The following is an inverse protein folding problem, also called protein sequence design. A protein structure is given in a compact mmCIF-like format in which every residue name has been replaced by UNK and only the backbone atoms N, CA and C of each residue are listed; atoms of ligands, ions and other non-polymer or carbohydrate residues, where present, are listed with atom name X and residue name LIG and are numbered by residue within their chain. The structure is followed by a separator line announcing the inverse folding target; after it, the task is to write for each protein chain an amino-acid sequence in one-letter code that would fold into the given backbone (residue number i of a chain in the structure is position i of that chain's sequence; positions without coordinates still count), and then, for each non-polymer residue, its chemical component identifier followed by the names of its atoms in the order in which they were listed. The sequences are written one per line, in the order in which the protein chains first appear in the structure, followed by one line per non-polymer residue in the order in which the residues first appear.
data_IF_003865507880
#
_entry.id   IF_003865507880
#
_cell.length_a   1.000
_cell.length_b   1.000
_cell.length_c   1.000
_cell.angle_alpha   90.00
_cell.angle_beta   90.00
_cell.angle_gamma   90.00
#
_symmetry.space_group_name_H-M   'P 1'
#
loop_
_entity.id
_entity.type
_entity.pdbx_description
1 polymer ?
#
# COMPACT_ATOMS: atom_id res chain seq x y z
N UNK A 1 -23.87 -51.50 9.86
CA UNK A 1 -23.87 -50.87 8.57
C UNK A 1 -22.98 -49.86 8.74
N UNK A 2 -22.09 -49.29 7.72
CA UNK A 2 -21.56 -48.15 7.59
C UNK A 2 -22.05 -47.17 7.49
N UNK A 3 -21.57 -46.41 8.34
CA UNK A 3 -22.38 -44.20 7.97
C UNK A 3 -21.29 -44.35 6.89
N UNK A 4 -22.65 -43.51 5.88
CA UNK A 4 -22.59 -43.00 5.10
C UNK A 4 -21.32 -41.83 5.24
N UNK A 5 -20.59 -41.82 4.21
CA UNK A 5 -19.57 -40.66 4.37
C UNK A 5 -20.15 -39.26 4.44
N UNK A 6 -19.69 -38.46 5.24
CA UNK A 6 -20.43 -37.20 5.62
C UNK A 6 -19.26 -36.14 4.97
N UNK A 7 -20.57 -35.68 3.47
CA UNK A 7 -19.55 -34.87 2.70
C UNK A 7 -19.98 -33.68 2.80
N UNK A 8 -18.64 -32.43 3.25
CA UNK A 8 -18.24 -31.27 3.58
C UNK A 8 -18.22 -30.51 2.27
N UNK A 9 -19.33 -29.76 2.39
CA UNK A 9 -19.07 -28.18 0.75
C UNK A 9 -18.54 -27.35 1.81
N UNK A 10 -17.49 -26.51 0.94
CA UNK A 10 -16.78 -24.80 0.90
C UNK A 10 -16.75 -23.96 -0.10
N UNK A 11 -17.05 -22.77 0.54
CA UNK A 11 -16.91 -21.99 -0.83
C UNK A 11 -15.53 -21.72 -0.80
N UNK A 12 -14.63 -22.18 -2.15
CA UNK A 12 -13.55 -21.90 -2.21
C UNK A 12 -13.37 -20.26 -2.86
N UNK A 13 -14.10 -19.51 -3.70
CA UNK A 13 -13.96 -19.00 -4.64
C UNK A 13 -12.67 -18.51 -4.85
N UNK A 14 -12.09 -17.48 -5.10
CA UNK A 14 -10.31 -16.92 -5.21
C UNK A 14 -9.70 -17.15 -3.80
N UNK A 15 -10.01 -17.60 -2.83
CA UNK A 15 -9.43 -18.30 -1.72
C UNK A 15 -8.44 -19.09 -1.93
N UNK A 16 -8.00 -20.05 -2.98
CA UNK A 16 -6.75 -21.04 -3.03
C UNK A 16 -6.10 -20.32 -4.08
N UNK A 17 -6.32 -19.44 -4.96
CA UNK A 17 -5.65 -18.49 -5.53
C UNK A 17 -5.04 -17.54 -4.85
N UNK A 18 -5.32 -16.91 -4.43
CA UNK A 18 -4.88 -15.68 -2.99
C UNK A 18 -3.59 -16.03 -2.22
N UNK A 19 -4.21 -17.84 -1.30
CA UNK A 19 -3.34 -18.32 -0.87
C UNK A 19 -1.90 -18.94 -1.81
N UNK A 20 -2.29 -19.31 -2.75
CA UNK A 20 -1.05 -19.32 -4.04
C UNK A 20 0.13 -18.69 -3.73
N UNK A 21 -0.62 -17.43 -4.44
CA UNK A 21 0.27 -15.73 -4.39
C UNK A 21 0.90 -15.70 -3.66
N UNK A 22 0.35 -15.62 -2.10
CA UNK A 22 0.85 -15.16 -0.78
C UNK A 22 1.82 -16.40 -0.68
N UNK A 23 2.22 -17.36 -1.09
CA UNK A 23 3.13 -18.76 -0.35
C UNK A 23 4.39 -18.48 -2.04
N UNK A 24 3.94 -17.91 -2.93
CA UNK A 24 4.62 -17.86 -3.72
C UNK A 24 5.72 -16.29 -3.35
N UNK A 25 5.07 -15.33 -2.49
CA UNK A 25 5.86 -14.02 -1.90
C UNK A 25 6.38 -14.40 -0.80
N UNK A 26 6.01 -15.62 -0.26
CA UNK A 26 6.64 -16.50 1.20
C UNK A 26 5.63 -15.17 1.83
N UNK A 27 4.72 -14.89 2.09
CA UNK A 27 4.29 -13.52 2.94
C UNK A 27 4.47 -14.35 4.60
N UNK A 28 3.53 -15.13 4.83
CA UNK A 28 3.52 -16.00 6.47
C UNK A 28 5.23 -16.04 7.23
N UNK A 29 5.61 -16.53 6.12
CA UNK A 29 7.16 -16.85 6.72
C UNK A 29 7.99 -15.24 6.86
N UNK A 30 7.59 -14.17 5.60
CA UNK A 30 8.28 -12.82 6.16
C UNK A 30 7.77 -11.93 7.04
N UNK A 31 6.45 -12.28 7.49
CA UNK A 31 6.02 -11.52 8.72
C UNK A 31 6.02 -12.16 9.95
N UNK A 32 5.93 -13.16 9.83
CA UNK A 32 6.86 -14.37 11.07
C UNK A 32 8.32 -14.47 11.61
N UNK A 33 9.11 -13.82 10.97
CA UNK A 33 10.35 -13.10 11.11
C UNK A 33 10.63 -12.15 11.50
N UNK A 34 9.65 -11.30 10.84
CA UNK A 34 9.82 -9.82 11.30
C UNK A 34 8.68 -9.07 12.56
N UNK A 35 8.69 -9.93 12.91
CA UNK A 35 7.48 -9.88 14.35
C UNK A 35 7.56 -10.56 15.36
N UNK A 36 7.90 -10.15 17.10
CA UNK A 36 8.03 -11.19 18.05
C UNK A 36 6.62 -11.98 18.51
N UNK A 37 6.83 -13.21 18.32
CA UNK A 37 5.64 -14.27 18.94
C UNK A 37 6.76 -15.14 19.47
N UNK A 38 5.72 -16.72 20.24
CA UNK A 38 6.25 -17.38 20.71
C UNK A 38 5.35 -18.71 19.95
N UNK A 39 6.14 -19.75 19.31
CA UNK A 39 5.13 -20.69 18.69
C UNK A 39 4.29 -21.56 19.99
N UNK A 40 4.95 -21.68 21.22
CA UNK A 40 4.17 -22.48 22.34
C UNK A 40 3.27 -21.85 22.14
N UNK A 41 2.83 -20.47 22.42
CA UNK A 41 1.75 -19.55 22.96
C UNK A 41 0.80 -19.07 22.44
N UNK A 42 1.27 -19.32 20.61
CA UNK A 42 0.34 -19.13 19.83
C UNK A 42 -0.08 -20.23 18.76
N UNK A 43 -1.18 -20.52 18.65
CA UNK A 43 -2.45 -21.70 17.66
C UNK A 43 -1.84 -21.78 16.43
N UNK A 44 -2.30 -20.45 15.97
CA UNK A 44 -1.51 -19.80 14.58
C UNK A 44 -0.58 -18.73 14.43
N UNK A 45 -0.05 -18.65 13.52
CA UNK A 45 1.13 -17.65 13.44
C UNK A 45 0.32 -16.45 13.48
N UNK A 46 1.36 -15.36 13.72
CA UNK A 46 0.76 -13.87 13.63
C UNK A 46 0.65 -14.03 11.76
N UNK A 47 1.50 -13.98 11.04
CA UNK A 47 1.24 -14.12 9.68
C UNK A 47 0.39 -14.99 8.75
N UNK A 48 -0.07 -16.11 9.66
CA UNK A 48 -1.31 -16.95 8.78
C UNK A 48 -2.66 -15.98 9.67
N UNK A 49 -2.70 -15.26 10.67
CA UNK A 49 -3.64 -14.70 10.64
C UNK A 49 -4.02 -13.35 9.62
N UNK A 50 -2.40 -12.60 9.50
CA UNK A 50 -2.10 -11.43 8.77
C UNK A 50 -2.66 -11.88 6.98
N UNK A 51 -2.45 -13.13 6.48
CA UNK A 51 -2.71 -13.89 5.52
C UNK A 51 -4.29 -13.69 5.42
N UNK A 52 -4.90 -14.21 6.38
CA UNK A 52 -6.82 -14.85 7.14
C UNK A 52 -7.41 -13.10 6.43
N UNK A 53 -6.85 -12.02 7.18
CA UNK A 53 -7.44 -11.26 7.14
C UNK A 53 -6.95 -10.28 5.70
N UNK A 54 -6.46 -10.93 4.50
CA UNK A 54 -6.26 -10.16 3.61
C UNK A 54 -6.65 -11.12 2.71
N UNK A 55 -7.33 -12.48 2.93
CA UNK A 55 -8.27 -13.52 2.15
C UNK A 55 -9.53 -12.98 2.26
N UNK A 56 -10.12 -12.40 3.90
CA UNK A 56 -10.89 -11.51 3.79
C UNK A 56 -11.24 -10.60 3.43
N UNK A 57 -10.52 -9.31 3.05
CA UNK A 57 -10.50 -8.20 2.37
C UNK A 57 -10.93 -8.54 1.11
N UNK A 58 -10.38 -9.12 0.69
CA UNK A 58 -10.54 -9.81 -0.77
C UNK A 58 -12.02 -10.24 -1.48
N UNK A 59 -12.27 -11.63 -0.40
CA UNK A 59 -13.12 -12.20 -0.83
C UNK A 59 -14.65 -12.01 0.43
N UNK A 60 -14.25 -11.44 1.36
CA UNK A 60 -15.33 -11.69 2.64
C UNK A 60 -15.71 -10.15 2.73
N UNK A 61 -15.06 -9.00 3.12
CA UNK A 61 -15.26 -8.05 3.64
C UNK A 61 -15.93 -7.56 4.26
N UNK A 62 -15.64 -8.94 5.35
CA UNK A 62 -16.31 -8.74 6.50
C UNK A 62 -15.67 -7.73 7.61
N UNK A 63 -16.15 -7.45 8.74
CA UNK A 63 -15.53 -6.67 9.37
C UNK A 63 -14.84 -7.82 10.42
N UNK A 64 -13.60 -7.28 11.77
CA UNK A 64 -13.13 -8.22 12.03
C UNK A 64 -13.81 -9.25 12.84
N UNK A 65 -14.96 -8.69 13.77
CA UNK A 65 -15.63 -8.94 14.41
C UNK A 65 -16.55 -10.55 13.85
N UNK A 66 -16.44 -10.55 12.49
CA UNK A 66 -17.12 -11.41 11.92
C UNK A 66 -16.41 -12.08 11.18
N UNK A 67 -15.01 -12.81 11.56
CA UNK A 67 -13.76 -13.41 10.21
C UNK A 67 -14.02 -14.51 10.37
N UNK A 68 -13.85 -14.93 11.99
CA UNK A 68 -14.85 -16.24 12.20
C UNK A 68 -15.54 -16.57 11.45
N UNK A 69 -16.40 -16.32 11.46
CA UNK A 69 -17.85 -16.52 10.92
C UNK A 69 -17.82 -16.35 9.07
N UNK A 70 -17.02 -15.77 8.55
CA UNK A 70 -16.35 -15.54 7.11
C UNK A 70 -16.21 -17.66 7.05
N UNK A 71 -14.92 -17.71 7.92
CA UNK A 71 -13.82 -19.25 8.11
C UNK A 71 -15.22 -20.40 8.29
N UNK A 72 -16.22 -20.08 8.44
CA UNK A 72 -16.82 -21.27 8.84
C UNK A 72 -17.59 -21.81 7.66
N UNK A 73 -17.97 -21.37 6.36
CA UNK A 73 -17.84 -21.57 4.96
C UNK A 73 -16.91 -21.98 4.20
N UNK A 74 -15.25 -21.84 4.72
CA UNK A 74 -14.38 -21.81 3.64
C UNK A 74 -13.35 -23.50 4.25
N UNK A 75 -12.68 -23.76 3.66
CA UNK A 75 -12.16 -25.10 3.59
C UNK A 75 -10.96 -24.52 4.54
N UNK A 76 -10.56 -24.13 5.81
CA UNK A 76 -9.57 -24.13 6.91
C UNK A 76 -8.63 -25.09 6.67
N UNK A 77 -8.99 -25.95 6.90
CA UNK A 77 -7.31 -27.11 6.74
C UNK A 77 -6.37 -26.69 5.60
N UNK A 78 -7.35 -27.08 4.60
CA UNK A 78 -6.96 -26.47 3.11
C UNK A 78 -6.17 -25.19 2.86
N UNK A 79 -6.90 -24.15 3.44
CA UNK A 79 -6.07 -23.29 3.83
C UNK A 79 -5.17 -22.75 4.72
N UNK A 80 -5.08 -23.26 5.67
CA UNK A 80 -4.34 -23.19 6.99
C UNK A 80 -3.53 -24.24 7.72
N UNK A 81 -3.69 -25.58 7.14
CA UNK A 81 -2.96 -26.73 7.59
C UNK A 81 -4.22 -27.25 8.50
N UNK A 82 -3.97 -28.51 8.48
CA UNK A 82 -4.36 -29.75 9.28
C UNK A 82 -5.04 -29.23 10.93
N UNK A 83 -6.44 -29.86 11.22
CA UNK A 83 -6.80 -29.02 12.25
C UNK A 83 -6.77 -27.96 12.75
N UNK A 84 -6.84 -27.03 11.97
CA UNK A 84 -7.55 -25.61 12.11
C UNK A 84 -8.35 -25.36 11.90
N UNK A 85 -9.42 -24.31 12.62
CA UNK A 85 -10.67 -24.56 13.02
C UNK A 85 -10.91 -22.60 12.57
N UNK A 86 -12.19 -22.47 12.13
CA UNK A 86 -12.48 -20.84 11.95
C UNK A 86 -12.40 -20.29 13.40
N UNK A 87 -12.96 -21.16 14.50
CA UNK A 87 -12.38 -20.42 15.66
C UNK A 87 -11.11 -19.84 15.98
N UNK A 88 -10.11 -20.17 15.56
CA UNK A 88 -9.12 -20.21 15.91
C UNK A 88 -8.47 -18.66 15.19
N UNK A 89 -9.21 -17.78 13.68
CA UNK A 89 -9.50 -16.95 13.70
C UNK A 89 -10.20 -15.89 14.14
N UNK A 90 -10.47 -16.14 15.60
CA UNK A 90 -11.68 -15.42 15.91
C UNK A 90 -11.09 -13.41 16.26
N UNK A 91 -11.92 -12.92 16.60
CA UNK A 91 -11.22 -11.52 16.34
C UNK A 91 -10.13 -10.96 17.55
N UNK A 92 -10.34 -11.85 18.91
CA UNK A 92 -9.22 -11.63 19.56
C UNK A 92 -7.76 -11.92 19.13
N UNK A 93 -7.89 -13.21 18.64
CA UNK A 93 -7.05 -13.74 18.06
C UNK A 93 -6.25 -13.03 17.39
N UNK A 94 -6.82 -12.44 16.18
CA UNK A 94 -6.72 -11.55 14.93
C UNK A 94 -6.33 -10.06 15.34
N UNK A 95 -6.59 -9.31 16.49
CA UNK A 95 -6.44 -8.40 16.79
C UNK A 95 -5.15 -8.46 17.62
N UNK A 96 -4.59 -10.16 18.78
CA UNK A 96 -3.52 -9.62 18.77
C UNK A 96 -2.37 -9.81 18.11
N UNK A 97 -2.74 -10.59 16.48
CA UNK A 97 -1.75 -10.47 15.52
C UNK A 97 -1.12 -9.60 14.69
N UNK A 98 -2.63 -8.35 14.81
CA UNK A 98 -2.76 -7.23 14.51
C UNK A 98 -1.82 -6.27 14.99
N UNK A 99 -1.85 -6.22 16.43
CA UNK A 99 -0.72 -6.08 17.14
C UNK A 99 0.68 -6.35 17.47
N UNK A 100 0.62 -7.21 17.22
CA UNK A 100 2.27 -8.28 16.87
C UNK A 100 2.84 -7.71 15.33
N UNK A 101 2.31 -7.03 14.73
CA UNK A 101 2.49 -6.60 13.17
C UNK A 101 2.44 -5.20 13.45
N UNK A 102 2.03 -4.72 14.03
CA UNK A 102 1.55 -3.40 14.14
C UNK A 102 3.29 -3.01 15.08
N UNK A 103 3.88 -3.45 15.70
CA UNK A 103 4.67 -3.41 16.71
C UNK A 103 5.85 -3.90 16.17
N UNK A 104 5.86 -4.93 14.95
CA UNK A 104 6.92 -5.49 14.27
C UNK A 104 7.26 -3.89 13.17
N UNK A 105 6.43 -3.22 13.00
CA UNK A 105 6.56 -1.55 12.35
C UNK A 105 6.47 -2.36 10.52
N UNK A 106 4.81 -2.90 10.66
CA UNK A 106 4.34 -3.17 9.39
C UNK A 106 4.14 -2.27 8.09
N UNK A 107 5.38 -0.84 8.16
CA UNK A 107 5.06 -0.29 7.29
C UNK A 107 6.44 -0.69 6.56
N UNK A 108 7.42 -1.26 7.37
CA UNK A 108 9.02 -1.80 7.31
C UNK A 108 8.79 -3.22 6.57
N UNK A 109 8.00 -4.20 7.21
CA UNK A 109 7.54 -5.43 6.87
C UNK A 109 7.17 -5.11 5.15
N UNK A 110 5.60 -4.49 4.92
CA UNK A 110 5.63 -4.01 3.65
C UNK A 110 6.69 -3.87 2.69
N UNK A 111 7.61 -2.71 2.94
CA UNK A 111 8.61 -2.48 2.37
C UNK A 111 9.11 -3.58 1.90
N UNK A 112 10.16 -4.31 2.86
CA UNK A 112 10.86 -5.55 2.41
C UNK A 112 10.16 -7.11 1.99
N UNK A 113 9.21 -6.81 2.06
CA UNK A 113 8.94 -8.12 1.17
C UNK A 113 8.34 -7.97 -0.32
N UNK A 114 7.66 -6.44 -0.36
CA UNK A 114 7.51 -5.88 -1.71
C UNK A 114 9.10 -5.26 -2.78
N UNK A 115 10.18 -5.48 -2.24
CA UNK A 115 11.36 -5.14 -2.54
C UNK A 115 11.95 -6.43 -2.81
N UNK A 116 11.69 -7.23 -1.66
CA UNK A 116 12.51 -8.66 -2.20
C UNK A 116 11.89 -9.27 -3.34
N UNK A 117 10.47 -9.47 -3.47
CA UNK A 117 9.43 -9.43 -4.53
C UNK A 117 9.88 -9.40 -6.20
N UNK A 118 10.11 -7.86 -5.65
CA UNK A 118 10.60 -7.29 -7.32
C UNK A 118 11.65 -7.33 -7.75
N UNK A 119 13.28 -7.42 -6.34
CA UNK A 119 14.49 -8.24 -6.74
C UNK A 119 14.12 -9.43 -7.28
N UNK A 120 13.28 -10.30 -6.89
CA UNK A 120 13.51 -11.88 -6.93
C UNK A 120 12.98 -12.25 -8.50
N UNK A 121 11.54 -10.73 -8.84
CA UNK A 121 11.66 -11.70 -10.43
C UNK A 121 12.41 -10.15 -11.29
N UNK A 122 13.18 -9.57 -11.26
CA UNK A 122 14.26 -8.94 -12.06
C UNK A 122 13.17 -7.61 -13.03
N UNK A 123 12.23 -7.48 -11.77
CA UNK A 123 11.58 -6.07 -12.69
C UNK A 123 12.61 -5.01 -12.08
N UNK A 124 12.13 -4.17 -13.43
CA UNK A 124 13.37 -2.84 -13.46
C UNK A 124 12.87 -1.91 -12.51
N UNK A 125 13.45 -1.16 -11.79
CA UNK A 125 13.21 -0.14 -10.87
C UNK A 125 13.27 1.65 -11.97
N UNK A 126 12.50 1.53 -12.79
CA UNK A 126 12.66 2.78 -13.96
C UNK A 126 11.73 3.28 -13.31
N UNK A 127 10.34 3.30 -12.97
CA UNK A 127 9.29 4.56 -12.78
C UNK A 127 8.85 3.95 -11.83
N UNK A 128 9.02 5.15 -10.89
CA UNK A 128 7.81 4.87 -9.59
C UNK A 128 6.35 5.82 -9.81
N UNK A 129 5.21 5.63 -9.31
CA UNK A 129 4.40 6.24 -9.19
C UNK A 129 3.81 6.44 -7.81
N UNK A 130 3.42 7.79 -7.81
CA UNK A 130 3.23 7.66 -5.95
C UNK A 130 1.70 9.07 -5.96
N UNK A 131 1.20 8.26 -5.09
CA UNK A 131 -0.27 8.96 -4.63
C UNK A 131 -1.10 8.38 -3.54
N UNK A 132 -1.49 9.36 -2.95
CA UNK A 132 -2.12 9.26 -1.85
C UNK A 132 -3.99 9.13 -2.03
N UNK A 133 -4.35 8.15 -1.32
CA UNK A 133 -6.08 8.76 -1.22
C UNK A 133 -6.45 8.59 0.48
N UNK A 134 -7.68 9.25 0.41
CA UNK A 134 -8.40 9.45 1.86
C UNK A 134 -9.32 8.52 2.15
N UNK A 135 -9.48 8.10 3.44
CA UNK A 135 -10.63 6.88 3.58
C UNK A 135 -11.40 7.51 4.68
N UNK A 136 -12.42 7.69 4.74
CA UNK A 136 -13.05 8.64 5.46
C UNK A 136 -13.54 7.74 6.33
N UNK A 137 -13.69 7.98 7.77
CA UNK A 137 -14.09 7.20 9.27
C UNK A 137 -15.27 8.01 9.87
N UNK A 138 -15.71 6.76 10.30
CA UNK A 138 -17.60 7.05 10.70
C UNK A 138 -17.06 7.28 12.21
N UNK A 139 -17.03 7.83 13.36
CA UNK A 139 -16.78 8.11 14.44
C UNK A 139 -16.02 9.35 15.24
N UNK A 140 -16.33 9.12 16.49
CA UNK A 140 -15.40 10.49 17.36
C UNK A 140 -14.11 9.88 17.02
N UNK A 141 -13.63 9.32 17.43
CA UNK A 141 -11.79 9.12 17.44
C UNK A 141 -11.56 9.81 17.93
N UNK A 142 -11.19 9.66 18.88
CA UNK A 142 -10.54 11.28 20.18
C UNK A 142 -8.60 10.13 20.39
N UNK A 143 -8.00 11.69 19.76
CA UNK A 143 -6.79 11.37 20.07
C UNK A 143 -6.15 11.32 21.80
N UNK A 144 -5.59 10.04 21.93
CA UNK A 144 -5.02 9.87 23.08
C UNK A 144 -3.90 10.31 23.81
N UNK A 145 -3.60 11.28 22.85
CA UNK A 145 -2.31 12.33 23.15
C UNK A 145 -0.95 11.53 22.65
N UNK A 146 -0.87 10.06 22.10
CA UNK A 146 0.12 9.69 22.39
C UNK A 146 0.73 10.29 20.76
N UNK A 147 1.89 10.76 20.64
CA UNK A 147 2.59 11.41 19.28
C UNK A 147 2.80 10.48 18.48
N UNK A 148 3.41 8.68 18.84
CA UNK A 148 3.08 7.25 17.68
C UNK A 148 1.67 6.79 17.16
N UNK A 149 0.81 7.34 17.93
CA UNK A 149 -0.46 6.72 17.38
C UNK A 149 -0.57 7.79 16.44
N UNK A 150 -1.45 6.88 15.25
CA UNK A 150 -2.04 7.53 14.03
C UNK A 150 -3.39 8.09 14.19
N UNK A 151 -3.47 9.10 13.58
CA UNK A 151 -4.55 10.63 14.04
C UNK A 151 -5.45 10.60 13.12
N UNK A 152 -6.95 10.22 13.42
CA UNK A 152 -7.87 10.01 12.85
C UNK A 152 -8.76 11.52 12.69
N UNK A 153 -8.19 12.20 11.91
CA UNK A 153 -8.43 13.91 11.88
C UNK A 153 -9.42 14.08 10.68
N UNK A 154 -10.06 15.51 10.90
CA UNK A 154 -10.33 16.30 9.67
C UNK A 154 -9.72 16.66 8.95
N UNK A 155 -9.52 16.38 7.21
CA UNK A 155 -8.32 16.93 6.22
C UNK A 155 -9.14 16.95 4.97
N UNK A 156 -8.29 17.07 3.88
CA UNK A 156 -8.72 17.55 2.70
C UNK A 156 -9.08 16.36 2.00
N UNK A 157 -10.60 15.43 2.01
CA UNK A 157 -11.51 14.27 1.97
C UNK A 157 -10.75 14.59 0.14
N UNK A 158 -10.63 13.41 -0.49
CA UNK A 158 -11.13 12.98 -1.50
C UNK A 158 -12.55 13.12 -2.06
N UNK A 159 -13.15 12.73 -1.21
CA UNK A 159 -14.99 12.36 -1.47
C UNK A 159 -15.33 13.83 -1.00
N UNK A 160 -14.79 14.69 -0.55
CA UNK A 160 -15.61 15.83 -0.53
C UNK A 160 -16.42 15.55 1.08
N UNK A 161 -16.02 14.85 1.34
CA UNK A 161 -16.58 14.71 2.94
C UNK A 161 -15.66 15.70 4.15
N UNK A 162 -15.69 16.89 3.94
CA UNK A 162 -15.07 17.77 5.19
C UNK A 162 -15.15 17.80 6.48
N UNK A 163 -16.84 17.19 6.48
CA UNK A 163 -17.65 17.01 7.65
C UNK A 163 -17.12 15.68 8.74
N UNK A 164 -16.26 14.82 7.99
CA UNK A 164 -15.69 13.27 8.81
C UNK A 164 -14.09 13.54 8.56
N UNK A 165 -14.00 12.81 9.62
CA UNK A 165 -12.31 12.42 10.21
C UNK A 165 -12.29 11.30 8.62
N UNK A 166 -10.81 10.99 8.96
CA UNK A 166 -10.13 10.33 7.64
C UNK A 166 -9.07 9.99 8.25
N UNK A 167 -8.13 9.12 7.36
CA UNK A 167 -6.82 8.61 7.43
C UNK A 167 -6.52 9.00 5.92
N UNK A 168 -5.27 8.74 5.64
CA UNK A 168 -4.32 9.37 4.23
C UNK A 168 -3.66 8.24 4.19
N UNK A 169 -3.97 7.47 3.04
CA UNK A 169 -2.75 6.41 2.38
C UNK A 169 -1.90 6.25 1.38
N UNK A 170 -0.87 6.33 1.39
CA UNK A 170 -0.07 6.28 0.49
C UNK A 170 0.71 5.52 0.03
N UNK A 171 0.52 5.39 -1.24
CA UNK A 171 1.17 4.09 -2.46
C UNK A 171 2.23 4.48 -3.62
N UNK A 172 3.07 3.71 -3.18
CA UNK A 172 4.43 4.12 -4.68
C UNK A 172 4.40 2.75 -5.08
N UNK A 173 4.03 2.82 -6.54
CA UNK A 173 3.59 1.47 -7.28
C UNK A 173 5.12 1.80 -8.57
N UNK A 174 4.93 0.56 -8.92
CA UNK A 174 6.62 0.72 -10.19
C UNK A 174 6.24 -0.33 -11.10
N UNK A 175 6.38 -0.38 -12.59
CA UNK A 175 6.31 -0.62 -13.73
C UNK A 175 4.84 -1.13 -13.61
N UNK A 176 3.95 -2.53 -14.00
CA UNK A 176 2.77 -2.67 -14.07
C UNK A 176 1.57 -2.30 -13.19
N UNK A 177 2.20 -1.44 -11.87
CA UNK A 177 1.34 -1.71 -10.45
C UNK A 177 1.96 -1.96 -9.71
N UNK A 178 3.24 -2.79 -9.54
CA UNK A 178 3.52 -3.58 -8.50
C UNK A 178 3.86 -2.31 -7.29
N UNK A 179 3.19 -2.72 -6.42
CA UNK A 179 3.31 -2.01 -5.08
C UNK A 179 4.94 -1.59 -4.48
N UNK A 180 5.79 -0.65 -4.38
CA UNK A 180 6.90 -0.68 -3.85
C UNK A 180 7.07 -0.23 -2.49
N UNK A 181 6.13 0.94 -1.91
CA UNK A 181 6.36 1.15 -0.49
C UNK A 181 4.60 1.94 -0.37
N UNK A 182 4.47 1.49 0.64
CA UNK A 182 2.85 2.26 0.92
C UNK A 182 3.28 2.58 2.78
N UNK A 183 2.02 3.52 3.05
CA UNK A 183 2.03 3.82 4.22
C UNK A 183 0.61 4.46 4.78
N UNK A 184 0.23 4.39 6.18
CA UNK A 184 -1.09 5.06 6.53
C UNK A 184 -0.45 6.18 6.97
N UNK A 185 -0.92 7.28 7.22
CA UNK A 185 -0.72 8.59 7.48
C UNK A 185 -1.50 9.32 8.52
N UNK A 186 -1.75 10.09 9.14
CA UNK A 186 -2.42 11.02 9.72
C UNK A 186 -3.65 11.79 8.84
N UNK A 187 -4.67 11.52 8.98
CA UNK A 187 -6.13 12.11 7.97
C UNK A 187 -5.61 13.61 7.96
N UNK A 188 -5.32 14.57 8.44
CA UNK A 188 -4.60 15.78 8.13
C UNK A 188 -3.47 15.92 6.96
N UNK A 189 -2.69 14.75 6.84
CA UNK A 189 -1.33 14.78 5.94
C UNK A 189 -1.86 15.24 4.83
N UNK A 190 -0.84 16.26 4.19
CA UNK A 190 -1.32 17.58 3.02
C UNK A 190 -0.41 16.41 2.00
N UNK A 191 -0.52 16.66 0.64
CA UNK A 191 -0.24 15.62 -0.29
C UNK A 191 1.73 16.46 -0.57
N UNK A 192 1.79 17.39 -0.15
CA UNK A 192 2.98 18.59 -0.48
C UNK A 192 3.85 17.84 0.69
N UNK A 193 3.43 17.63 1.81
CA UNK A 193 4.62 16.93 2.80
C UNK A 193 4.66 15.56 2.65
N UNK A 194 3.51 14.79 2.25
CA UNK A 194 3.31 13.35 2.25
C UNK A 194 4.31 13.68 0.80
N UNK A 195 4.94 13.51 -0.04
CA UNK A 195 5.60 13.64 -1.22
C UNK A 195 7.14 14.28 -0.40
N UNK A 196 7.46 14.92 -0.21
CA UNK A 196 7.91 15.29 0.65
C UNK A 196 9.15 14.13 1.65
N UNK A 197 8.20 13.49 2.46
CA UNK A 197 8.72 12.61 3.36
C UNK A 197 8.87 11.14 2.78
N UNK A 198 8.15 11.19 1.22
CA UNK A 198 8.46 9.95 0.54
C UNK A 198 9.66 10.11 -0.12
N UNK A 199 9.71 11.04 -0.79
CA UNK A 199 11.65 11.04 -1.14
C UNK A 199 12.90 10.80 -0.07
N UNK A 200 12.61 10.92 1.26
CA UNK A 200 13.12 10.62 2.51
C UNK A 200 13.32 9.00 2.47
N UNK A 201 12.10 8.64 2.62
CA UNK A 201 11.62 6.88 2.69
C UNK A 201 11.99 6.52 1.62
N UNK A 202 11.89 6.73 0.26
CA UNK A 202 12.94 5.81 -1.12
C UNK A 202 14.31 6.36 -0.52
N UNK A 203 14.88 7.16 -0.36
CA UNK A 203 16.33 7.43 0.24
C UNK A 203 16.79 6.38 0.88
N UNK A 204 16.04 6.12 1.75
CA UNK A 204 16.22 4.82 2.85
C UNK A 204 16.38 3.41 2.73
N UNK A 205 15.07 3.39 1.93
CA UNK A 205 14.91 2.00 1.23
C UNK A 205 15.46 1.38 0.01
N UNK A 206 16.08 2.45 -0.89
CA UNK A 206 16.73 2.21 -2.34
C UNK A 206 18.33 2.08 -1.99
N UNK A 207 19.11 1.23 -2.38
CA UNK A 207 20.73 1.66 -2.79
C UNK A 207 20.67 2.42 -3.57
N UNK A 208 22.13 3.85 -3.34
CA UNK A 208 22.27 5.12 -4.48
C UNK A 208 22.57 4.60 -5.52
N UNK A 209 22.29 3.48 -5.96
CA UNK A 209 22.00 2.79 -7.71
C UNK A 209 21.09 3.03 -7.84
N UNK A 210 20.26 2.34 -7.35
CA UNK A 210 18.71 2.14 -7.61
C UNK A 210 17.97 3.74 -7.48
N UNK A 211 18.39 4.28 -6.28
CA UNK A 211 18.23 6.06 -6.79
C UNK A 211 18.46 6.34 -7.79
N UNK A 212 19.68 6.54 -8.23
CA UNK A 212 19.76 6.93 -9.74
C UNK A 212 18.93 6.60 -11.10
N UNK A 213 18.93 5.60 -10.83
CA UNK A 213 18.53 4.76 -11.59
C UNK A 213 16.60 4.99 -11.90
N UNK A 214 15.96 5.60 -10.62
CA UNK A 214 14.25 5.20 -10.40
C UNK A 214 14.77 7.18 -10.99
N UNK A 215 12.97 7.13 -11.65
CA UNK A 215 12.60 8.47 -11.95
C UNK A 215 11.03 8.18 -11.20
N UNK A 216 11.31 9.27 -10.10
CA UNK A 216 9.42 9.61 -9.37
C UNK A 216 8.57 9.79 -10.20
N UNK A 217 7.27 9.43 -10.56
CA UNK A 217 6.52 10.38 -11.48
C UNK A 217 5.39 11.28 -10.35
N UNK A 218 5.29 11.95 -10.18
CA UNK A 218 4.33 12.63 -9.62
C UNK A 218 3.71 13.78 -9.84
N UNK A 219 2.12 14.13 -9.05
CA UNK A 219 1.54 15.09 -9.50
C UNK A 219 2.09 16.38 -8.96
N UNK A 220 1.35 17.75 -9.51
CA UNK A 220 1.82 18.56 -9.09
C UNK A 220 1.43 19.26 -7.91
N UNK A 221 1.19 17.91 -6.80
CA UNK A 221 1.78 18.85 -4.93
C UNK A 221 3.43 18.57 -4.83
N UNK A 222 3.65 17.44 -5.60
CA UNK A 222 5.28 17.34 -5.83
C UNK A 222 6.67 18.86 -5.48
N UNK A 223 5.76 19.37 -6.65
CA UNK A 223 6.58 20.79 -7.56
C UNK A 223 6.43 21.62 -6.41
N UNK A 224 6.97 21.74 -5.46
CA UNK A 224 7.39 22.55 -4.70
C UNK A 224 8.96 22.88 -4.29
N UNK A 225 9.44 23.60 -3.69
CA UNK A 225 10.93 24.30 -3.40
C UNK A 225 11.58 23.38 -3.11
N UNK A 226 10.83 23.37 -1.65
CA UNK A 226 11.15 21.99 -0.93
C UNK A 226 11.71 20.72 -1.54
N UNK A 227 10.70 20.30 -2.10
CA UNK A 227 10.61 18.81 -2.47
C UNK A 227 11.39 18.80 -3.63
N UNK A 228 11.57 19.53 -4.34
CA UNK A 228 12.88 19.60 -5.41
C UNK A 228 14.31 19.82 -5.11
N UNK A 229 14.14 20.65 -4.26
CA UNK A 229 15.75 20.61 -3.34
C UNK A 229 16.22 19.04 -2.64
N UNK A 230 14.88 18.61 -2.28
CA UNK A 230 14.97 17.43 -1.30
C UNK A 230 15.42 16.42 -2.66
N UNK A 231 14.87 16.30 -3.47
CA UNK A 231 15.14 14.87 -4.56
C UNK A 231 16.34 15.05 -5.12
N UNK A 232 16.50 16.57 -5.68
CA UNK A 232 18.19 17.09 -5.98
C UNK A 232 19.16 16.25 -5.56
N UNK A 233 18.98 16.70 -3.41
CA UNK A 233 20.45 16.06 -2.93
C UNK A 233 20.11 14.87 -2.62
N UNK A 234 19.03 14.02 -3.11
CA UNK A 234 19.28 12.71 -2.47
C UNK A 234 19.68 12.22 -4.20
N UNK A 235 19.96 12.66 -5.15
CA UNK A 235 20.00 12.34 -6.71
C UNK A 235 19.32 11.26 -7.40
N UNK A 236 17.56 11.84 -6.84
CA UNK A 236 16.28 11.33 -6.76
C UNK A 236 15.79 11.77 -8.40
N UNK A 237 15.88 11.29 -9.45
CA UNK A 237 15.28 12.03 -10.86
C UNK A 237 13.37 12.34 -10.13
N UNK A 238 12.84 13.04 -11.09
CA UNK A 238 11.28 12.92 -11.09
C UNK A 238 11.00 13.24 -12.28
N UNK A 239 9.39 13.43 -12.32
CA UNK A 239 8.53 13.50 -13.82
C UNK A 239 7.43 14.41 -12.85
N UNK A 240 7.05 15.85 -12.71
CA UNK A 240 6.26 16.47 -12.21
C UNK A 240 5.47 17.49 -12.76
N UNK A 241 3.80 17.76 -12.83
CA UNK A 241 3.71 18.82 -13.13
C UNK A 241 3.66 20.07 -12.47
N UNK A 242 3.80 21.10 -13.31
CA UNK A 242 4.31 22.13 -12.54
C UNK A 242 3.12 23.09 -12.26
N UNK A 243 2.20 23.35 -11.21
CA UNK A 243 0.81 23.98 -11.21
C UNK A 243 0.50 25.31 -11.87
N UNK A 244 -0.67 25.48 -12.55
CA UNK A 244 -1.24 26.21 -12.89
C UNK A 244 -0.79 27.90 -12.53
N UNK A 245 -0.80 28.40 -11.64
CA UNK A 245 -0.32 29.44 -11.20
C UNK A 245 1.10 29.59 -10.69
N UNK A 246 2.00 28.73 -10.89
CA UNK A 246 3.56 28.72 -10.72
C UNK A 246 4.40 29.45 -11.66
N UNK A 247 4.66 30.92 -11.39
CA UNK A 247 5.69 31.39 -12.29
C UNK A 247 6.25 31.03 -13.50
N UNK A 248 6.99 29.83 -12.95
CA UNK A 248 8.10 28.69 -14.01
C UNK A 248 7.18 28.31 -15.18
N UNK A 249 5.90 28.26 -15.04
CA UNK A 249 4.90 27.83 -16.49
C UNK A 249 4.90 28.88 -17.19
N UNK A 250 4.46 30.01 -16.76
CA UNK A 250 4.58 31.29 -17.75
C UNK A 250 5.41 31.55 -18.09
N UNK A 251 6.68 31.66 -17.40
CA UNK A 251 8.15 31.40 -18.25
C UNK A 251 7.99 30.28 -19.04
N UNK A 252 8.63 29.05 -19.11
CA UNK A 252 8.60 28.33 -19.70
C UNK A 252 7.93 28.23 -21.06
N UNK A 253 6.45 28.74 -20.86
CA UNK A 253 5.59 28.55 -22.27
C UNK A 253 6.21 29.55 -23.18
N UNK A 254 6.48 31.00 -22.40
CA UNK A 254 6.98 32.29 -23.36
C UNK A 254 7.72 31.55 -23.70
N UNK A 255 9.20 31.26 -23.47
CA UNK A 255 10.26 30.98 -23.93
C UNK A 255 9.87 29.96 -25.24
N UNK A 256 9.42 28.81 -25.03
CA UNK A 256 8.84 27.89 -26.37
C UNK A 256 8.36 28.56 -27.06
N UNK A 257 7.48 29.34 -27.15
CA UNK A 257 6.87 30.10 -28.03
C UNK A 257 7.85 31.76 -28.65
N UNK A 258 9.04 31.88 -27.95
CA UNK A 258 9.60 32.68 -28.30
C UNK A 258 10.76 32.19 -29.03
N UNK A 259 11.17 30.47 -28.99
CA UNK A 259 12.12 30.31 -29.67
C UNK A 259 11.66 29.13 -30.47
N UNK A 260 10.53 28.80 -30.62
CA UNK A 260 9.63 28.00 -31.81
C UNK A 260 10.26 26.84 -32.52
N UNK A 261 10.70 26.25 -30.75
CA UNK A 261 11.60 24.92 -31.46
C UNK A 261 10.61 24.04 -30.81
N UNK A 262 9.84 23.71 -31.24
CA UNK A 262 8.65 22.70 -31.40
C UNK A 262 8.99 21.40 -32.58
N UNK A 263 8.73 20.17 -31.64
CA UNK A 263 9.28 18.84 -31.74
C UNK A 263 7.95 18.19 -32.66
N UNK A 264 7.72 18.00 -33.52
CA UNK A 264 6.44 17.20 -33.92
C UNK A 264 6.38 15.99 -33.58
N UNK A 265 5.85 15.29 -32.61
CA UNK A 265 6.25 13.91 -31.64
C UNK A 265 5.25 12.84 -32.53
N UNK A 266 4.65 13.31 -33.20
CA UNK A 266 3.04 12.68 -34.16
C UNK A 266 2.09 12.11 -33.12
N UNK A 267 0.97 11.85 -33.64
CA UNK A 267 -0.18 11.34 -32.88
C UNK A 267 0.47 10.20 -31.85
N UNK A 268 -0.18 10.58 -30.80
CA UNK A 268 0.07 9.51 -29.26
C UNK A 268 -1.26 8.71 -29.52
N UNK A 269 -0.31 7.27 -29.90
CA UNK A 269 -1.59 6.12 -30.45
C UNK A 269 -2.91 5.87 -29.74
N UNK A 270 -2.74 6.55 -28.28
CA UNK A 270 -4.38 6.68 -27.52
C UNK A 270 -5.16 7.63 -27.43
N UNK A 271 -4.71 8.21 -27.91
CA UNK A 271 -6.01 10.20 -27.59
C UNK A 271 -6.08 10.08 -29.32
N UNK A 272 -7.92 9.78 -29.31
CA UNK A 272 -8.72 10.01 -30.08
C UNK A 272 -9.04 11.31 -30.84
N UNK A 273 -8.75 12.06 -29.88
CA UNK A 273 -8.41 14.01 -30.59
C UNK A 273 -7.42 14.23 -29.87
N UNK A 274 -6.42 14.23 -29.64
CA UNK A 274 -5.03 14.88 -30.03
C UNK A 274 -5.31 16.27 -31.18
N UNK A 275 -5.42 17.42 -30.96
CA UNK A 275 -4.84 18.12 -32.07
C UNK A 275 -3.95 18.05 -32.42
N UNK A 276 -3.31 18.15 -33.87
CA UNK A 276 -1.79 18.08 -34.17
C UNK A 276 -0.85 19.36 -33.55
#
# INVERSE_FOLDING_TARGET
MAEAPMIKTFRSGATGLILSLCNEIKLVEHINHSVTWDEKQWKVSPGQHILALIINTLCGRVPLYRVEKFYEDQDVEGLFGVGRTAHDFNHFASGRALDAFYDGGSKSIFTALTLRNLLTRGTPLQFAHGDTTSKTMYGEYENNGDPDTLKINLGHSKDKRYDLKQIVMGLVTIGRGMPLLGNVNDGNLDDKTWNGQLVDTMAKALNPEQIRQLVYVADSAFFTQTNVKKAHGKNLRFISLVSENHKLRKICIEQVLQNKHMINLGRLSDQKNASE
#
